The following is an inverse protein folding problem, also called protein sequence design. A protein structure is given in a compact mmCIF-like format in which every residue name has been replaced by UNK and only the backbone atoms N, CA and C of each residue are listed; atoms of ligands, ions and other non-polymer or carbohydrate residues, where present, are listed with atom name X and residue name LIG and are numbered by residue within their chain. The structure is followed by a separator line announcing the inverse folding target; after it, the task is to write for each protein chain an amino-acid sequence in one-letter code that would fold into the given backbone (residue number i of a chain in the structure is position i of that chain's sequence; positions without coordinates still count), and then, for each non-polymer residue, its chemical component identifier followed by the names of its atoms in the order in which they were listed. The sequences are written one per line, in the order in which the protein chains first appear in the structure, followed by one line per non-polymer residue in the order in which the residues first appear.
data_IF_383418138576
#
_entry.id   IF_383418138576
#
_cell.length_a   1.000
_cell.length_b   1.000
_cell.length_c   1.000
_cell.angle_alpha   90.00
_cell.angle_beta   90.00
_cell.angle_gamma   90.00
#
_symmetry.space_group_name_H-M   'P 1'
#
loop_
_entity.id
_entity.type
_entity.pdbx_description
1 polymer ?
#
# COMPACT_ATOMS: atom_id res chain seq x y z
N UNK A 1 10.88 36.59 -15.63
CA UNK A 1 9.42 36.04 -15.12
C UNK A 1 9.20 36.37 -13.50
N UNK A 2 10.09 36.43 -12.40
CA UNK A 2 10.80 36.48 -11.63
C UNK A 2 10.72 37.82 -10.04
N UNK A 3 9.45 37.21 -9.66
CA UNK A 3 9.75 37.62 -7.85
C UNK A 3 8.67 37.14 -7.20
N UNK A 4 9.30 36.00 -6.70
CA UNK A 4 8.80 35.23 -5.23
C UNK A 4 9.84 35.05 -4.68
N UNK A 5 10.90 35.78 -4.66
CA UNK A 5 12.27 35.45 -3.93
C UNK A 5 12.40 35.41 -2.70
N UNK A 6 11.44 36.20 -1.66
CA UNK A 6 11.65 36.51 -0.15
C UNK A 6 9.98 35.88 0.31
N UNK A 7 9.30 35.14 -0.39
CA UNK A 7 8.01 34.43 0.31
C UNK A 7 8.14 33.44 1.35
N UNK A 8 8.18 33.80 3.18
CA UNK A 8 8.51 32.94 3.52
C UNK A 8 6.94 32.07 4.52
N UNK A 9 5.96 32.48 3.50
CA UNK A 9 4.91 32.05 4.16
C UNK A 9 3.44 32.26 3.59
N UNK A 10 2.63 31.37 3.58
CA UNK A 10 1.18 31.35 2.50
C UNK A 10 1.47 30.95 1.17
N UNK A 11 2.19 29.81 0.89
CA UNK A 11 2.55 29.00 -0.13
C UNK A 11 1.22 28.47 -0.39
N UNK A 12 1.31 28.10 -1.62
CA UNK A 12 0.26 26.96 -2.20
C UNK A 12 -0.05 26.20 -1.44
N UNK A 13 0.83 24.91 -1.45
CA UNK A 13 0.78 23.63 -0.35
C UNK A 13 0.46 23.83 0.69
N UNK A 14 0.75 24.85 1.84
CA UNK A 14 0.88 24.82 2.75
C UNK A 14 -1.24 25.54 3.20
N UNK A 15 -1.63 26.28 1.93
CA UNK A 15 -3.24 26.72 2.67
C UNK A 15 -4.22 25.51 1.83
N UNK A 16 -3.48 24.43 0.95
CA UNK A 16 -4.13 23.13 0.77
C UNK A 16 -3.92 22.55 2.02
N UNK A 17 -3.23 22.04 2.62
CA UNK A 17 -3.03 21.21 3.94
C UNK A 17 -3.75 21.83 5.18
N UNK A 18 -4.05 23.44 5.27
CA UNK A 18 -4.91 23.98 5.88
C UNK A 18 -6.69 24.12 5.90
N UNK A 19 -6.29 23.49 4.80
CA UNK A 19 -7.94 23.43 3.90
C UNK A 19 -8.46 21.87 3.87
N UNK A 20 -7.79 20.94 3.72
CA UNK A 20 -8.24 19.73 4.17
C UNK A 20 -8.18 19.46 5.78
N UNK A 21 -6.96 19.78 6.34
CA UNK A 21 -7.49 20.01 7.94
C UNK A 21 -8.75 20.57 8.19
N UNK A 22 -9.15 21.38 7.84
CA UNK A 22 -10.36 22.17 8.12
C UNK A 22 -11.71 21.24 7.98
N UNK A 23 -11.14 20.56 6.69
CA UNK A 23 -12.43 19.83 6.34
C UNK A 23 -12.90 18.54 7.02
N UNK A 24 -11.43 17.89 7.53
CA UNK A 24 -11.36 16.98 8.68
C UNK A 24 -11.89 17.28 9.75
N UNK A 25 -11.63 18.08 10.48
CA UNK A 25 -11.99 18.52 11.92
C UNK A 25 -13.39 18.79 11.53
N UNK A 26 -14.15 19.25 10.63
CA UNK A 26 -15.57 19.21 10.26
C UNK A 26 -16.43 18.12 10.43
N UNK A 27 -16.05 16.69 9.99
CA UNK A 27 -16.46 15.37 9.49
C UNK A 27 -15.99 14.67 10.43
N UNK A 28 -15.16 14.41 10.80
CA UNK A 28 -14.51 13.27 11.82
C UNK A 28 -14.00 13.69 13.71
N UNK A 29 -14.42 12.92 14.43
CA UNK A 29 -14.21 13.06 15.89
C UNK A 29 -12.87 12.56 15.70
N UNK A 30 -12.17 13.96 17.05
CA UNK A 30 -10.86 13.64 17.43
C UNK A 30 -10.37 12.66 18.14
N UNK A 31 -11.21 11.81 19.25
CA UNK A 31 -11.22 10.68 19.82
C UNK A 31 -11.06 9.34 19.01
N UNK A 32 -12.43 9.52 17.87
CA UNK A 32 -12.10 8.47 16.80
C UNK A 32 -11.06 8.31 15.79
N UNK A 33 -10.29 9.24 16.16
CA UNK A 33 -8.59 9.65 14.98
C UNK A 33 -7.91 9.06 15.71
N UNK A 34 -8.14 9.22 17.16
CA UNK A 34 -6.54 9.09 18.04
C UNK A 34 -6.91 7.18 18.30
N UNK A 35 -8.32 6.48 18.50
CA UNK A 35 -8.67 5.13 18.44
C UNK A 35 -8.42 4.44 17.46
N UNK A 36 -8.38 4.99 15.99
CA UNK A 36 -8.16 4.39 14.73
C UNK A 36 -6.48 4.66 14.59
N UNK A 37 -5.97 5.76 15.01
CA UNK A 37 -4.33 6.13 14.59
C UNK A 37 -3.12 4.82 15.72
N UNK A 38 -4.10 4.72 16.75
CA UNK A 38 -3.41 3.83 18.04
C UNK A 38 -3.55 2.14 17.08
N UNK A 39 -4.96 1.56 16.58
CA UNK A 39 -5.12 0.53 16.23
C UNK A 39 -4.26 0.34 14.34
N UNK A 40 -3.84 1.25 14.06
CA UNK A 40 -3.07 1.36 13.03
C UNK A 40 -1.37 1.10 13.26
N UNK A 41 -0.82 1.85 14.64
CA UNK A 41 0.13 1.90 15.20
C UNK A 41 0.85 0.41 15.62
N UNK A 42 -0.54 -0.11 16.19
CA UNK A 42 -1.04 -1.56 16.54
C UNK A 42 -0.60 -2.95 15.79
N UNK A 43 -0.61 -2.64 14.67
CA UNK A 43 -0.93 -3.36 13.40
C UNK A 43 0.44 -4.30 13.67
N UNK A 44 0.15 -5.70 13.56
CA UNK A 44 1.22 -6.32 13.65
C UNK A 44 0.64 -8.28 13.04
N UNK A 45 0.55 -8.29 11.58
CA UNK A 45 0.23 -9.63 11.63
C UNK A 45 0.88 -10.85 12.23
N UNK A 46 2.05 -10.69 12.42
CA UNK A 46 2.68 -11.81 13.13
C UNK A 46 2.44 -11.89 14.91
N UNK A 47 2.48 -11.25 15.66
CA UNK A 47 2.21 -10.83 16.68
C UNK A 47 1.26 -12.23 17.28
N UNK A 48 2.31 -13.09 18.23
CA UNK A 48 1.42 -14.61 18.30
C UNK A 48 1.28 -15.24 17.51
N UNK A 49 1.92 -15.23 16.31
CA UNK A 49 1.73 -16.07 15.17
C UNK A 49 3.06 -17.10 14.72
N UNK A 50 4.48 -16.27 15.33
CA UNK A 50 5.44 -16.94 14.71
C UNK A 50 6.68 -15.84 13.78
N UNK A 51 6.09 -14.87 14.34
CA UNK A 51 6.57 -13.63 13.43
C UNK A 51 5.65 -13.90 11.90
N UNK A 52 6.52 -12.45 10.96
CA UNK A 52 5.46 -12.02 9.67
C UNK A 52 5.73 -13.18 8.90
N UNK A 53 6.04 -13.39 8.50
CA UNK A 53 6.54 -14.61 7.49
C UNK A 53 5.64 -16.38 7.70
N UNK A 54 5.08 -16.81 8.97
CA UNK A 54 5.11 -17.88 8.97
C UNK A 54 3.32 -17.47 9.64
N UNK A 55 3.01 -16.49 9.59
CA UNK A 55 1.39 -15.77 9.71
C UNK A 55 1.19 -15.70 7.99
N UNK A 56 1.79 -15.10 7.63
CA UNK A 56 1.49 -14.83 6.10
C UNK A 56 1.67 -16.02 5.22
N UNK A 57 2.32 -17.18 5.52
CA UNK A 57 2.19 -18.29 5.01
C UNK A 57 0.57 -19.26 5.56
N UNK A 58 0.49 -18.79 6.56
CA UNK A 58 -1.27 -19.36 7.43
C UNK A 58 -2.58 -18.69 5.79
N UNK A 59 -2.49 -17.79 5.48
CA UNK A 59 -3.28 -17.08 4.43
C UNK A 59 -3.76 -18.59 3.60
N UNK A 60 -4.93 -18.98 3.24
CA UNK A 60 -5.69 -19.97 2.77
C UNK A 60 -6.45 -18.94 1.83
N UNK A 61 -6.86 -17.98 1.54
CA UNK A 61 -7.80 -17.38 0.76
C UNK A 61 -7.00 -16.98 -0.72
N UNK A 62 -7.74 -16.98 -1.98
CA UNK A 62 -7.34 -16.39 -3.09
C UNK A 62 -6.68 -15.17 -2.61
N UNK A 63 -5.34 -14.46 -2.72
CA UNK A 63 -5.28 -13.06 -2.96
C UNK A 63 -4.96 -12.35 -3.68
N UNK A 64 -5.08 -11.36 -3.57
CA UNK A 64 -4.73 -9.90 -4.59
C UNK A 64 -4.23 -9.01 -4.12
N UNK A 65 -2.79 -8.40 -4.33
CA UNK A 65 -2.15 -7.93 -3.34
C UNK A 65 -1.79 -6.77 -4.50
N UNK A 66 -2.61 -5.40 -4.59
CA UNK A 66 -2.37 -4.29 -5.57
C UNK A 66 -1.60 -2.95 -4.61
N UNK A 67 -0.19 -2.79 -5.50
CA UNK A 67 0.74 -1.60 -5.04
C UNK A 67 0.67 -0.27 -6.02
N UNK A 68 0.56 0.96 -5.36
CA UNK A 68 1.21 1.76 -6.24
C UNK A 68 2.29 2.32 -6.39
N UNK A 69 2.61 2.33 -7.35
CA UNK A 69 4.30 2.59 -7.17
C UNK A 69 4.98 4.18 -7.01
N UNK A 70 4.18 5.11 -6.62
CA UNK A 70 4.50 6.27 -5.87
C UNK A 70 3.91 6.73 -4.68
N UNK A 71 3.59 4.94 -4.39
CA UNK A 71 2.82 5.29 -2.37
C UNK A 71 4.45 5.41 -1.62
N UNK A 72 4.00 6.36 -0.63
CA UNK A 72 5.42 6.74 -0.21
C UNK A 72 4.63 6.23 1.62
N UNK A 73 3.25 6.12 1.34
CA UNK A 73 3.03 5.21 3.16
C UNK A 73 3.35 3.95 2.89
N UNK A 74 3.28 3.31 1.84
CA UNK A 74 3.38 1.79 1.81
C UNK A 74 3.57 1.46 0.91
N UNK A 75 5.24 1.10 0.91
CA UNK A 75 5.92 1.09 -0.76
C UNK A 75 5.73 -0.24 -0.91
N UNK A 76 5.92 -0.56 -2.22
CA UNK A 76 6.09 -1.66 -3.56
C UNK A 76 6.89 -2.64 -2.92
N UNK A 77 7.85 -2.76 -2.12
CA UNK A 77 8.63 -3.70 -1.14
C UNK A 77 7.82 -4.51 -0.11
N UNK A 78 7.00 -3.45 0.54
CA UNK A 78 6.66 -3.84 1.40
C UNK A 78 5.11 -5.02 1.13
N UNK A 79 4.51 -4.78 -0.14
CA UNK A 79 3.36 -5.25 -0.95
C UNK A 79 3.65 -6.53 -1.65
N UNK A 80 5.12 -6.38 -2.41
CA UNK A 80 5.98 -7.63 -2.99
C UNK A 80 6.50 -8.68 -1.63
N UNK A 81 6.73 -7.85 -0.37
CA UNK A 81 6.96 -8.71 0.44
C UNK A 81 5.73 -9.47 0.87
N UNK A 82 4.79 -9.02 1.10
CA UNK A 82 3.46 -9.73 1.32
C UNK A 82 3.07 -10.86 0.13
N UNK A 83 2.91 -10.66 -0.84
CA UNK A 83 2.86 -11.65 -2.24
C UNK A 83 3.62 -12.30 -2.09
N UNK A 84 5.06 -12.35 -1.87
CA UNK A 84 6.18 -13.61 -2.03
C UNK A 84 5.90 -14.32 -0.84
N UNK A 85 5.00 -14.26 -0.09
CA UNK A 85 4.88 -15.17 1.58
C UNK A 85 3.55 -15.36 1.49
N UNK A 86 2.50 -14.95 0.62
CA UNK A 86 0.96 -15.70 0.74
C UNK A 86 0.90 -16.61 -0.58
N UNK A 87 1.09 -18.12 -0.93
CA UNK A 87 0.90 -18.85 -1.59
C UNK A 87 0.20 -18.61 -2.62
N UNK A 88 -1.05 -17.96 -2.32
CA UNK A 88 -1.75 -17.84 -3.49
C UNK A 88 -2.12 -16.31 -3.75
N UNK A 89 -1.12 -15.31 -3.76
CA UNK A 89 -0.97 -14.30 -3.50
C UNK A 89 -1.12 -13.61 -5.06
N UNK A 90 -1.35 -13.14 -5.65
CA UNK A 90 -0.41 -12.42 -7.38
C UNK A 90 -0.17 -11.09 -6.68
N UNK A 91 0.68 -10.61 -7.64
CA UNK A 91 1.38 -8.78 -7.29
C UNK A 91 0.74 -8.32 -8.64
N UNK A 92 -0.16 -7.18 -8.30
CA UNK A 92 -0.47 -6.15 -9.44
C UNK A 92 0.14 -4.66 -9.07
N UNK A 93 1.01 -3.98 -10.14
CA UNK A 93 1.37 -2.51 -9.46
C UNK A 93 0.88 -1.62 -10.66
N UNK A 94 0.40 -0.54 -9.99
CA UNK A 94 -0.86 0.50 -10.89
C UNK A 94 0.35 1.67 -10.48
N UNK A 95 0.78 2.39 -11.80
CA UNK A 95 1.45 3.44 -12.37
C UNK A 95 0.49 4.71 -11.88
N UNK A 96 0.96 5.59 -10.66
CA UNK A 96 -0.11 6.62 -10.59
C UNK A 96 0.41 7.62 -10.02
N UNK A 97 0.20 9.07 -10.24
CA UNK A 97 1.48 9.77 -9.91
C UNK A 97 0.26 10.27 -8.38
N UNK A 98 -0.11 9.82 -7.96
CA UNK A 98 -1.62 10.99 -6.77
C UNK A 98 -0.82 9.82 -5.54
N UNK A 99 0.44 8.84 -5.64
CA UNK A 99 0.52 8.33 -4.18
C UNK A 99 -0.14 7.51 -3.73
N UNK A 100 0.34 7.35 -2.67
CA UNK A 100 -1.12 6.33 -1.76
C UNK A 100 -2.38 6.85 -2.21
N UNK A 101 -3.39 8.02 -2.18
CA UNK A 101 -4.30 8.47 -2.77
C UNK A 101 -4.94 7.56 -4.33
N UNK A 102 -4.07 7.19 -4.68
CA UNK A 102 -4.18 6.56 -6.14
C UNK A 102 -5.07 5.22 -5.81
N UNK A 103 -5.28 4.61 -4.44
CA UNK A 103 -6.11 3.50 -4.57
C UNK A 103 -7.52 4.44 -4.51
N UNK A 104 -7.74 5.53 -4.62
CA UNK A 104 -9.52 5.94 -4.19
C UNK A 104 -9.86 6.36 -5.66
N UNK A 105 -8.40 6.91 -6.25
CA UNK A 105 -8.52 7.93 -7.90
C UNK A 105 -8.58 7.21 -9.21
N UNK A 106 -7.48 5.85 -8.94
CA UNK A 106 -7.34 4.82 -9.78
C UNK A 106 -8.48 3.79 -10.20
N UNK A 107 -9.87 4.24 -9.76
CA UNK A 107 -10.95 3.23 -9.47
C UNK A 107 -11.00 2.40 -10.77
N UNK A 108 -10.82 3.06 -12.28
CA UNK A 108 -11.41 2.51 -13.42
C UNK A 108 -10.46 1.16 -13.52
N UNK A 109 -8.64 1.26 -12.98
CA UNK A 109 -7.18 0.86 -13.60
C UNK A 109 -7.57 -0.54 -12.29
N UNK A 110 -8.22 -0.26 -11.02
CA UNK A 110 -8.28 -1.13 -9.86
C UNK A 110 -9.91 -2.38 -10.27
N UNK A 111 -10.59 -1.31 -10.73
CA UNK A 111 -11.81 -2.52 -11.21
C UNK A 111 -11.59 -3.49 -11.99
N UNK A 112 -11.02 -2.91 -13.23
CA UNK A 112 -10.29 -3.83 -14.16
C UNK A 112 -9.72 -4.86 -13.67
N UNK A 113 -8.77 -4.83 -12.98
CA UNK A 113 -7.61 -5.81 -12.31
C UNK A 113 -8.10 -6.85 -11.00
N UNK A 114 -9.54 -5.97 -10.43
CA UNK A 114 -10.31 -6.92 -9.73
C UNK A 114 -11.36 -8.01 -10.39
N UNK A 115 -12.02 -7.57 -11.33
CA UNK A 115 -12.60 -7.79 -11.97
C UNK A 115 -12.26 -9.30 -12.59
N UNK A 116 -10.69 -9.07 -13.38
CA UNK A 116 -9.93 -9.85 -14.23
C UNK A 116 -9.72 -11.00 -13.16
N UNK A 117 -9.20 -10.75 -12.04
CA UNK A 117 -8.81 -11.58 -10.68
C UNK A 117 -9.82 -12.65 -10.53
N UNK A 118 -11.05 -12.18 -10.31
CA UNK A 118 -12.61 -11.99 -10.12
C UNK A 118 -13.06 -13.62 -10.98
N UNK A 119 -12.90 -13.04 -12.10
CA UNK A 119 -13.41 -14.24 -13.21
C UNK A 119 -12.31 -15.77 -13.22
N UNK A 120 -10.61 -15.61 -13.41
CA UNK A 120 -9.82 -16.29 -13.02
C UNK A 120 -10.47 -17.17 -11.54
N UNK A 121 -11.15 -18.07 -11.90
CA UNK A 121 -12.11 -19.16 -10.68
C UNK A 121 -11.38 -20.31 -11.06
N UNK A 122 -10.29 -21.10 -12.29
CA UNK A 122 -9.47 -22.32 -12.05
C UNK A 122 -8.06 -22.03 -12.09
N UNK A 123 -7.43 -21.26 -12.18
CA UNK A 123 -6.16 -21.26 -12.12
C UNK A 123 -5.72 -21.45 -10.48
N UNK A 124 -6.36 -20.75 -9.63
CA UNK A 124 -5.27 -20.67 -8.55
C UNK A 124 -5.62 -21.69 -7.44
N UNK A 125 -7.10 -22.84 -7.74
CA UNK A 125 -7.07 -23.55 -7.23
C UNK A 125 -6.38 -25.09 -7.12
N UNK A 126 -5.72 -24.76 -8.12
CA UNK A 126 -4.59 -26.14 -8.82
C UNK A 126 -2.79 -25.49 -8.00
N UNK A 127 -3.03 -24.72 -7.17
CA UNK A 127 -1.65 -23.83 -6.51
C UNK A 127 -1.50 -25.20 -5.52
N UNK A 128 -2.32 -25.84 -4.98
CA UNK A 128 -1.18 -26.80 -4.29
C UNK A 128 -0.08 -27.43 -3.94
N UNK A 129 1.34 -27.16 -4.77
CA UNK A 129 2.07 -27.16 -5.11
C UNK A 129 3.21 -26.58 -4.73
N UNK A 130 4.38 -26.73 -3.99
CA UNK A 130 5.47 -25.43 -3.27
C UNK A 130 6.23 -25.05 -4.54
N UNK A 131 5.44 -23.53 -4.57
CA UNK A 131 6.20 -22.98 -5.35
C UNK A 131 7.87 -22.75 -6.12
N UNK A 132 7.98 -23.62 -6.84
CA UNK A 132 9.54 -23.51 -7.42
C UNK A 132 9.05 -22.47 -8.62
N UNK A 133 9.88 -21.16 -8.11
CA UNK A 133 10.00 -20.25 -9.46
C UNK A 133 9.07 -19.34 -10.04
N UNK A 134 8.90 -18.30 -9.13
CA UNK A 134 8.81 -16.64 -9.39
C UNK A 134 9.42 -15.88 -9.20
N UNK A 135 10.62 -15.65 -9.29
CA UNK A 135 10.98 -14.34 -8.62
C UNK A 135 10.62 -13.01 -9.48
N UNK A 136 9.66 -12.52 -8.15
CA UNK A 136 9.48 -11.48 -8.46
C UNK A 136 10.49 -10.35 -8.67
N UNK A 137 10.86 -9.64 -10.04
CA UNK A 137 12.08 -8.98 -10.35
C UNK A 137 10.78 -7.34 -9.74
N UNK A 138 11.91 -7.22 -8.74
CA UNK A 138 11.32 -5.87 -8.64
C UNK A 138 12.16 -4.79 -9.05
N UNK A 139 11.62 -3.96 -10.02
CA UNK A 139 12.74 -2.67 -10.74
C UNK A 139 13.92 -2.40 -9.41
N UNK A 140 14.97 -2.40 -9.99
CA UNK A 140 16.30 -1.69 -9.02
C UNK A 140 16.00 -0.60 -8.72
N UNK A 141 15.66 -0.13 -9.08
CA UNK A 141 14.99 1.73 -8.83
C UNK A 141 14.82 2.26 -7.75
N UNK A 142 13.98 0.84 -6.79
CA UNK A 142 13.64 1.66 -5.50
C UNK A 142 13.87 1.05 -4.54
N UNK A 143 15.30 0.43 -4.64
CA UNK A 143 16.37 -0.13 -3.63
C UNK A 143 17.36 0.67 -2.28
N UNK A 144 16.58 1.98 -2.17
CA UNK A 144 17.47 3.04 -1.60
C UNK A 144 16.39 4.05 -1.12
N UNK A 145 15.38 4.14 0.04
CA UNK A 145 14.99 5.09 1.26
C UNK A 145 15.79 4.84 2.53
N UNK A 146 16.22 5.36 2.90
CA UNK A 146 16.67 5.46 3.82
C UNK A 146 15.89 5.29 5.34
N UNK A 147 15.80 4.28 5.92
CA UNK A 147 14.93 3.92 7.10
C UNK A 147 14.16 2.73 7.35
N UNK A 148 14.93 1.92 6.47
CA UNK A 148 14.36 -0.06 6.25
C UNK A 148 15.57 -0.21 7.20
N UNK A 149 16.21 -0.01 7.87
CA UNK A 149 16.64 -0.65 9.17
C UNK A 149 16.13 -0.63 10.45
N UNK A 150 15.01 -1.67 10.14
CA UNK A 150 15.08 -2.13 11.89
C UNK A 150 14.66 -1.39 12.94
N UNK A 151 13.25 -1.64 13.24
CA UNK A 151 12.53 -1.96 14.63
C UNK A 151 12.54 -3.29 15.73
#
# INVERSE_FOLDING_TARGET
KDSQSGKIDKFKAGSYQRYQGKKLKQRFNAWSYSALSKAMDSQNVGRGRGGLIPALQKVQAKTLVIGIASDLLFPIEEQAFIARHIPTAQLEIIESPYGHDGFLVETECISGLLLGWMEDREGWRQADRPHSGLAATVPKAYSALPGSESF
#
